data_IF_261749017701
#
_entry.id   IF_261749017701
#
_cell.length_a   1.000
_cell.length_b   1.000
_cell.length_c   1.000
_cell.angle_alpha   90.00
_cell.angle_beta   90.00
_cell.angle_gamma   90.00
#
_symmetry.space_group_name_H-M   'P 1'
#
loop_
_entity.id
_entity.type
_entity.pdbx_description
1 polymer ?
#
# COMPACT_ATOMS: atom_id res chain seq x y z
N UNK A 1 35.34 49.23 34.68
CA UNK A 1 34.13 48.80 33.64
C UNK A 1 34.89 48.32 32.32
N UNK A 2 35.07 46.57 32.60
CA UNK A 2 34.97 46.18 31.32
C UNK A 2 34.35 45.44 30.48
N UNK A 3 34.62 45.55 29.12
CA UNK A 3 33.66 45.25 28.20
C UNK A 3 33.67 43.35 27.84
N UNK A 4 32.60 42.59 28.63
CA UNK A 4 33.32 41.14 28.43
C UNK A 4 32.44 41.09 27.43
N UNK A 5 33.51 40.72 25.65
CA UNK A 5 32.97 40.38 24.51
C UNK A 5 32.58 39.10 24.47
N UNK A 6 31.28 38.74 23.72
CA UNK A 6 30.48 37.48 23.69
C UNK A 6 31.86 36.61 22.60
N UNK A 7 31.92 35.04 23.10
CA UNK A 7 32.42 34.19 22.49
C UNK A 7 32.26 33.53 21.58
N UNK A 8 32.98 34.40 20.36
CA UNK A 8 32.74 34.13 18.89
C UNK A 8 32.74 32.66 18.33
N UNK A 9 33.28 31.92 19.22
CA UNK A 9 33.79 30.56 18.91
C UNK A 9 32.15 29.15 18.84
N UNK A 10 31.38 29.82 19.21
CA UNK A 10 30.00 28.77 19.54
C UNK A 10 28.93 29.42 18.61
N UNK A 11 29.33 30.91 17.59
CA UNK A 11 28.31 31.22 16.31
C UNK A 11 28.80 30.56 15.17
N UNK A 12 29.98 29.91 14.91
CA UNK A 12 30.27 29.31 13.88
C UNK A 12 29.88 27.93 13.64
N UNK A 13 29.95 27.11 14.63
CA UNK A 13 29.10 25.86 15.01
C UNK A 13 27.71 25.62 14.94
N UNK A 14 27.34 26.44 15.48
CA UNK A 14 25.60 26.53 15.30
C UNK A 14 25.06 27.41 14.14
N UNK A 15 26.17 27.82 12.97
CA UNK A 15 25.95 27.59 11.56
C UNK A 15 26.24 26.40 10.75
N UNK A 16 27.35 25.48 11.21
CA UNK A 16 27.55 24.35 10.16
C UNK A 16 26.80 23.63 10.92
N UNK A 17 25.96 23.31 12.13
CA UNK A 17 24.71 22.52 12.35
C UNK A 17 23.43 23.24 11.76
N UNK A 18 23.39 24.20 11.83
CA UNK A 18 21.90 24.53 10.92
C UNK A 18 22.38 24.37 9.17
N UNK A 19 23.39 24.36 8.63
CA UNK A 19 23.64 23.87 7.30
C UNK A 19 23.42 22.69 7.06
N UNK A 20 24.31 21.78 8.03
CA UNK A 20 24.06 20.36 8.12
C UNK A 20 22.85 19.72 8.28
N UNK A 21 21.95 20.40 9.17
CA UNK A 21 20.58 20.25 8.99
C UNK A 21 19.27 20.52 7.72
N UNK A 22 19.51 21.52 6.80
CA UNK A 22 19.25 21.71 5.94
C UNK A 22 19.38 20.03 4.67
N UNK A 23 21.06 20.50 4.67
CA UNK A 23 21.60 19.60 3.89
C UNK A 23 20.82 18.32 4.00
N UNK A 24 20.98 17.64 5.04
CA UNK A 24 20.19 16.54 5.35
C UNK A 24 18.44 16.22 5.58
N UNK A 25 17.35 17.35 5.42
CA UNK A 25 16.15 17.64 5.11
C UNK A 25 16.46 17.56 3.39
N UNK A 26 17.05 18.34 2.65
CA UNK A 26 16.93 18.29 0.82
C UNK A 26 16.84 16.61 0.79
N UNK A 27 18.46 16.06 1.56
CA UNK A 27 18.76 14.42 1.36
C UNK A 27 17.18 13.52 1.68
N UNK A 28 16.61 13.84 2.83
CA UNK A 28 15.72 13.16 3.09
C UNK A 28 14.27 12.91 2.17
N UNK A 29 14.27 14.41 1.76
CA UNK A 29 12.75 14.71 0.62
C UNK A 29 13.36 14.23 -0.86
N UNK A 30 14.61 14.15 -0.96
CA UNK A 30 15.00 13.36 -2.71
C UNK A 30 14.51 12.35 -2.17
N UNK A 31 15.16 11.41 -1.06
CA UNK A 31 14.77 10.19 -0.62
C UNK A 31 13.53 9.87 -1.19
N UNK A 32 12.66 10.54 0.09
CA UNK A 32 11.51 10.11 -0.13
C UNK A 32 10.46 10.47 -1.19
N UNK A 33 10.88 10.86 -2.18
CA UNK A 33 10.39 11.24 -3.04
C UNK A 33 10.82 9.97 -4.29
N UNK A 34 12.06 9.76 -4.78
CA UNK A 34 12.37 8.24 -5.24
C UNK A 34 11.72 7.30 -4.85
N UNK A 35 11.46 7.06 -3.59
CA UNK A 35 11.03 5.99 -3.21
C UNK A 35 9.35 5.85 -3.49
N UNK A 36 8.66 7.68 -3.56
CA UNK A 36 6.98 6.79 -4.43
C UNK A 36 7.38 6.75 -5.35
N UNK A 37 8.20 7.61 -6.09
CA UNK A 37 8.06 7.09 -7.68
C UNK A 37 8.53 5.81 -7.93
N UNK A 38 9.43 5.20 -7.36
CA UNK A 38 9.75 3.92 -7.48
C UNK A 38 8.55 2.76 -7.67
N UNK A 39 7.96 3.28 -6.02
CA UNK A 39 6.50 1.99 -5.53
C UNK A 39 5.42 2.47 -6.47
N UNK A 40 5.15 3.53 -7.31
CA UNK A 40 3.99 4.11 -8.33
C UNK A 40 4.38 3.33 -9.81
N UNK A 41 5.91 3.43 -9.77
CA UNK A 41 6.13 2.66 -11.27
C UNK A 41 5.53 1.03 -11.80
N UNK A 42 6.06 0.50 -9.65
CA UNK A 42 6.18 -1.36 -9.16
C UNK A 42 4.40 -1.25 -9.24
N UNK A 43 3.37 -0.31 -9.16
CA UNK A 43 1.76 -0.56 -9.09
C UNK A 43 1.31 -0.34 -10.75
N UNK A 44 2.66 0.43 -11.45
CA UNK A 44 1.72 0.35 -12.69
C UNK A 44 2.22 -0.76 -13.50
N UNK A 45 3.51 -1.40 -13.41
CA UNK A 45 4.23 -2.86 -14.05
C UNK A 45 3.06 -3.79 -13.70
N UNK A 46 2.65 -3.91 -12.25
CA UNK A 46 1.97 -4.68 -11.82
C UNK A 46 0.48 -5.21 -12.36
N UNK A 47 -0.36 -3.53 -12.59
CA UNK A 47 -1.25 -3.10 -12.94
C UNK A 47 -1.84 -3.92 -14.42
N UNK A 48 0.20 -3.50 -15.12
CA UNK A 48 -0.37 -4.09 -16.86
C UNK A 48 0.15 -5.47 -17.13
N UNK A 49 0.95 -6.29 -15.64
CA UNK A 49 0.77 -7.54 -15.45
C UNK A 49 -0.52 -8.19 -15.47
N UNK A 50 -1.22 -7.21 -14.74
CA UNK A 50 -2.54 -8.10 -14.45
C UNK A 50 -3.23 -8.11 -15.31
N UNK A 51 -3.59 -7.10 -16.08
CA UNK A 51 -4.08 -6.81 -17.51
C UNK A 51 -3.77 -7.87 -18.44
N UNK A 52 -2.56 -8.05 -18.81
CA UNK A 52 -2.00 -9.01 -19.92
C UNK A 52 -2.34 -10.03 -19.46
N UNK A 53 -2.47 -10.98 -18.22
CA UNK A 53 -3.19 -12.46 -18.18
C UNK A 53 -4.37 -12.32 -17.74
N UNK A 54 -5.32 -11.16 -17.90
CA UNK A 54 -6.73 -11.39 -17.39
C UNK A 54 -6.74 -11.33 -19.37
N UNK A 55 -6.34 -10.85 -20.18
CA UNK A 55 -6.72 -10.98 -21.53
C UNK A 55 -6.34 -12.31 -22.18
N UNK A 56 -4.95 -12.90 -21.64
CA UNK A 56 -4.67 -14.32 -22.00
C UNK A 56 -5.65 -15.39 -21.63
N UNK A 57 -6.11 -15.11 -20.38
CA UNK A 57 -7.29 -16.47 -19.85
C UNK A 57 -8.86 -16.25 -20.56
N UNK A 58 -8.61 -14.70 -20.99
CA UNK A 58 -9.99 -14.61 -21.99
C UNK A 58 -9.90 -15.13 -23.32
N UNK A 59 -8.92 -14.88 -24.09
CA UNK A 59 -8.63 -15.32 -25.23
C UNK A 59 -8.70 -16.70 -25.09
N UNK A 60 -7.81 -17.38 -24.01
CA UNK A 60 -8.21 -18.92 -23.94
C UNK A 60 -9.28 -19.56 -23.84
N UNK A 61 -10.12 -18.85 -23.32
CA UNK A 61 -11.43 -19.43 -22.82
C UNK A 61 -12.23 -19.20 -24.33
N UNK A 62 -11.95 -18.16 -25.17
CA UNK A 62 -13.03 -17.96 -26.07
C UNK A 62 -12.50 -18.92 -27.47
N UNK A 63 -11.23 -19.41 -27.25
CA UNK A 63 -10.51 -20.42 -28.71
C UNK A 63 -11.23 -21.85 -28.07
N UNK A 64 -11.28 -21.94 -26.76
CA UNK A 64 -11.65 -23.69 -26.57
C UNK A 64 -12.93 -24.46 -27.26
N UNK A 65 -13.02 -23.47 -27.60
CA UNK A 65 -14.79 -23.85 -28.43
C UNK A 65 -14.43 -24.60 -30.13
N UNK A 66 -13.25 -24.67 -30.43
CA UNK A 66 -12.36 -25.20 -31.75
C UNK A 66 -11.43 -26.16 -31.77
N UNK A 67 -11.66 -27.79 -30.75
CA UNK A 67 -10.74 -28.82 -31.71
C UNK A 67 -9.79 -29.00 -31.31
N UNK A 68 -9.32 -29.06 -29.98
CA UNK A 68 -7.67 -30.01 -29.42
C UNK A 68 -8.37 -30.68 -27.78
N UNK A 69 -8.83 -31.39 -27.68
CA UNK A 69 -9.16 -31.73 -26.29
C UNK A 69 -7.97 -32.63 -25.75
N UNK A 70 -7.23 -32.08 -25.09
CA UNK A 70 -6.14 -32.73 -23.89
C UNK A 70 -7.29 -33.28 -23.21
N UNK A 71 -7.46 -34.69 -22.79
CA UNK A 71 -8.31 -35.10 -21.79
C UNK A 71 -7.62 -34.78 -20.23
N UNK A 72 -6.96 -34.20 -19.94
CA UNK A 72 -6.41 -33.90 -18.67
C UNK A 72 -6.44 -32.17 -18.66
N UNK A 73 -7.36 -31.39 -20.20
CA UNK A 73 -7.82 -30.13 -19.70
C UNK A 73 -8.81 -29.93 -18.98
N UNK A 74 -9.32 -31.18 -18.40
CA UNK A 74 -10.79 -30.61 -17.16
C UNK A 74 -9.80 -29.93 -15.85
N UNK A 75 -9.74 -28.86 -15.91
CA UNK A 75 -9.27 -28.20 -14.88
C UNK A 75 -10.27 -28.25 -13.22
N UNK A 76 -8.93 -29.04 -12.23
CA UNK A 76 -9.90 -29.18 -11.20
C UNK A 76 -10.26 -27.80 -10.50
N UNK A 77 -9.61 -26.98 -10.76
CA UNK A 77 -9.60 -25.76 -10.04
C UNK A 77 -11.15 -24.70 -10.81
N UNK A 78 -12.38 -23.97 -9.93
CA UNK A 78 -13.28 -23.54 -10.68
C UNK A 78 -12.22 -22.62 -10.95
N UNK A 79 -12.95 -22.00 -12.08
CA UNK A 79 -12.73 -20.41 -13.04
C UNK A 79 -12.51 -19.52 -11.89
N UNK A 80 -11.44 -19.04 -11.73
CA UNK A 80 -10.83 -17.75 -10.34
C UNK A 80 -11.91 -16.67 -11.33
N UNK A 81 -12.97 -16.18 -10.89
CA UNK A 81 -13.61 -15.34 -11.07
C UNK A 81 -13.09 -14.01 -10.20
N UNK A 82 -13.72 -13.14 -10.00
CA UNK A 82 -13.21 -11.54 -9.38
C UNK A 82 -12.74 -11.85 -7.89
N UNK A 83 -11.89 -11.08 -7.18
CA UNK A 83 -11.31 -11.05 -5.89
C UNK A 83 -12.03 -11.21 -4.78
N UNK A 84 -13.47 -10.54 -5.20
CA UNK A 84 -14.88 -10.55 -4.39
C UNK A 84 -15.63 -11.97 -4.09
N UNK A 85 -15.64 -12.85 -5.50
CA UNK A 85 -16.17 -13.79 -5.60
C UNK A 85 -15.04 -15.11 -5.12
N UNK A 86 -13.89 -14.95 -5.17
CA UNK A 86 -12.97 -15.97 -4.32
C UNK A 86 -12.92 -15.49 -2.89
N UNK A 87 -13.26 -14.74 -2.19
CA UNK A 87 -12.96 -14.03 -1.22
C UNK A 87 -14.61 -14.61 -0.61
N UNK A 88 -15.58 -14.75 -1.39
CA UNK A 88 -17.00 -15.20 -0.85
C UNK A 88 -16.87 -16.81 -0.15
N UNK A 89 -15.98 -17.70 -1.54
CA UNK A 89 -15.79 -19.10 -1.29
C UNK A 89 -15.33 -19.34 -0.21
N UNK A 90 -13.80 -18.79 0.45
CA UNK A 90 -13.45 -18.60 1.27
C UNK A 90 -14.09 -17.76 2.37
N UNK A 91 -14.83 -17.80 2.79
CA UNK A 91 -15.52 -17.00 3.94
C UNK A 91 -15.46 -17.43 5.23
N UNK A 92 -15.18 -18.80 5.30
CA UNK A 92 -15.05 -19.39 6.51
C UNK A 92 -13.90 -19.75 6.98
N UNK A 93 -13.98 -19.28 8.50
CA UNK A 93 -12.48 -20.12 8.65
C UNK A 93 -12.22 -21.86 8.76
N UNK A 94 -11.09 -22.07 8.59
CA UNK A 94 -11.24 -23.93 9.05
C UNK A 94 -10.46 -23.55 10.39
N UNK A 95 -9.73 -22.94 11.08
CA UNK A 95 -9.32 -22.30 12.49
C UNK A 95 -10.43 -22.45 13.52
N UNK A 96 -10.64 -23.67 14.52
CA UNK A 96 -11.26 -22.53 15.76
C UNK A 96 -10.56 -21.63 16.47
N UNK A 97 -11.94 -21.15 16.64
CA UNK A 97 -11.69 -19.66 17.70
C UNK A 97 -11.15 -19.69 18.77
N UNK A 98 -11.34 -20.42 19.50
CA UNK A 98 -10.57 -20.59 20.90
C UNK A 98 -9.86 -22.07 20.83
N UNK A 99 -8.51 -21.88 20.80
CA UNK A 99 -7.85 -22.85 21.61
C UNK A 99 -7.91 -24.04 22.99
N UNK A 100 -7.86 -24.90 22.37
CA UNK A 100 -8.62 -25.75 23.37
C UNK A 100 -7.99 -25.68 25.04
N UNK A 101 -6.50 -25.34 25.05
CA UNK A 101 -6.23 -24.99 26.24
C UNK A 101 -5.25 -24.19 26.28
N UNK A 102 -6.08 -22.51 25.78
CA UNK A 102 -5.49 -20.97 25.93
C UNK A 102 -6.49 -20.62 26.92
N UNK A 103 -6.44 -19.96 27.76
CA UNK A 103 -6.43 -18.83 28.49
C UNK A 103 -6.60 -17.43 27.93
N UNK A 104 -6.07 -17.08 26.77
CA UNK A 104 -5.48 -15.94 26.11
C UNK A 104 -6.63 -15.74 24.91
N UNK A 105 -7.33 -14.58 25.37
CA UNK A 105 -8.48 -14.07 24.40
C UNK A 105 -7.87 -14.45 23.18
N UNK A 106 -8.32 -15.32 21.57
CA UNK A 106 -7.64 -15.49 20.24
C UNK A 106 -8.44 -13.96 19.82
N UNK A 107 -7.04 -13.32 19.13
CA UNK A 107 -7.42 -12.27 18.01
C UNK A 107 -8.36 -12.43 16.94
N UNK A 108 -9.14 -11.48 16.52
CA UNK A 108 -10.07 -12.11 15.63
C UNK A 108 -8.91 -12.16 14.00
N UNK A 109 -9.65 -13.23 13.66
CA UNK A 109 -9.17 -13.92 12.20
C UNK A 109 -10.33 -13.28 10.92
N UNK A 110 -9.08 -12.28 10.55
CA UNK A 110 -9.69 -12.07 9.04
C UNK A 110 -9.12 -12.65 7.46
N UNK A 111 -10.38 -13.34 7.09
CA UNK A 111 -10.02 -14.48 5.51
C UNK A 111 -11.26 -13.99 5.26
N UNK A 112 -11.45 -14.63 4.19
CA UNK A 112 -12.54 -14.26 2.65
C UNK A 112 -12.82 -12.99 2.55
N UNK A 113 -14.41 -13.01 2.74
CA UNK A 113 -15.17 -11.79 2.26
C UNK A 113 -14.87 -10.97 3.73
N UNK A 114 -14.61 -10.81 4.87
CA UNK A 114 -13.85 -10.15 5.98
C UNK A 114 -12.80 -9.16 5.72
N UNK A 115 -11.46 -10.10 5.21
CA UNK A 115 -10.64 -9.92 4.78
C UNK A 115 -10.69 -8.72 3.54
N UNK A 116 -11.26 -9.07 2.57
CA UNK A 116 -12.17 -8.22 1.28
C UNK A 116 -12.27 -7.02 1.81
N UNK A 117 -13.19 -6.97 2.47
CA UNK A 117 -13.82 -5.73 3.09
C UNK A 117 -12.91 -5.00 3.78
N UNK A 118 -12.33 -5.10 4.54
CA UNK A 118 -11.37 -4.21 5.04
C UNK A 118 -10.27 -4.01 4.30
N UNK A 119 -9.43 -4.80 3.55
CA UNK A 119 -8.37 -4.30 2.29
C UNK A 119 -8.99 -3.45 1.52
N UNK A 120 -10.64 -2.91 1.45
CA UNK A 120 -11.08 -2.38 0.17
C UNK A 120 -11.77 -1.34 0.56
N UNK A 121 -12.19 -1.12 2.29
CA UNK A 121 -12.51 0.02 3.07
C UNK A 121 -11.26 0.91 3.27
N UNK A 122 -10.24 0.30 3.60
CA UNK A 122 -9.18 0.94 4.21
C UNK A 122 -8.63 1.54 3.17
N UNK A 123 -8.77 1.12 1.64
CA UNK A 123 -7.92 1.70 0.57
C UNK A 123 -9.07 2.82 0.57
N UNK A 124 -9.85 3.35 0.33
CA UNK A 124 -11.09 4.37 0.31
C UNK A 124 -10.70 5.60 1.51
N UNK A 125 -10.85 4.80 2.79
CA UNK A 125 -10.45 5.71 3.73
C UNK A 125 -9.52 6.21 4.00
N UNK A 126 -8.23 5.80 2.68
CA UNK A 126 -7.23 6.32 2.50
C UNK A 126 -6.71 7.65 1.85
N UNK A 127 -7.89 8.52 1.52
CA UNK A 127 -7.57 9.93 0.11
C UNK A 127 -7.38 10.66 1.89
N UNK A 128 -6.09 11.51 1.68
CA UNK A 128 -5.73 12.61 2.73
C UNK A 128 -6.28 13.09 2.25
N UNK A 129 -7.43 13.50 3.59
CA UNK A 129 -7.70 15.30 3.47
C UNK A 129 -6.96 16.19 3.62
N UNK A 130 -6.28 16.88 2.42
CA UNK A 130 -5.84 18.24 2.33
C UNK A 130 -6.43 18.87 3.03
N UNK A 131 -6.30 18.75 4.49
CA UNK A 131 -6.91 20.61 5.05
C UNK A 131 -6.04 21.36 5.02
N UNK A 132 -6.23 22.49 3.94
CA UNK A 132 -6.15 23.79 3.81
C UNK A 132 -6.60 24.48 4.59
N UNK A 133 -5.78 24.82 5.95
CA UNK A 133 -6.35 25.65 6.55
C UNK A 133 -5.58 27.11 5.59
N UNK A 134 -6.50 27.82 5.47
CA UNK A 134 -6.46 29.70 6.20
C UNK A 134 -5.14 29.98 4.93
N UNK A 135 -5.75 31.76 4.08
CA UNK A 135 -6.16 32.29 4.91
C UNK A 135 -6.88 33.34 4.11
N UNK A 136 -8.34 33.64 4.81
CA UNK A 136 -8.96 34.82 4.29
C UNK A 136 -8.01 36.55 4.12
N UNK A 137 -7.69 36.67 3.00
CA UNK A 137 -7.23 38.66 2.94
C UNK A 137 -8.43 39.07 2.65
N UNK A 138 -8.91 39.96 3.59
CA UNK A 138 -9.47 41.10 3.50
C UNK A 138 -8.80 42.42 3.64
N UNK A 139 -8.78 43.18 2.40
CA UNK A 139 -8.47 44.60 2.32
C UNK A 139 -8.95 45.48 1.23
N UNK A 140 -9.33 46.23 2.31
CA UNK A 140 -10.54 47.62 1.81
C UNK A 140 -9.46 48.38 0.68
#
# INVERSE_FOLDING_TARGET
MIPTTPNTMTSNQSRRQAQKARQAQLKAQLNRDQARQKILQQRRALARRRAKNRAQCESDESESSGGQHNPSAHSTTPPQRSNAQNAAQHSHSTVPETPKYSTVEARRRLYGLRLHYETTDTAQSETPQAQFEEGESHDE
#
